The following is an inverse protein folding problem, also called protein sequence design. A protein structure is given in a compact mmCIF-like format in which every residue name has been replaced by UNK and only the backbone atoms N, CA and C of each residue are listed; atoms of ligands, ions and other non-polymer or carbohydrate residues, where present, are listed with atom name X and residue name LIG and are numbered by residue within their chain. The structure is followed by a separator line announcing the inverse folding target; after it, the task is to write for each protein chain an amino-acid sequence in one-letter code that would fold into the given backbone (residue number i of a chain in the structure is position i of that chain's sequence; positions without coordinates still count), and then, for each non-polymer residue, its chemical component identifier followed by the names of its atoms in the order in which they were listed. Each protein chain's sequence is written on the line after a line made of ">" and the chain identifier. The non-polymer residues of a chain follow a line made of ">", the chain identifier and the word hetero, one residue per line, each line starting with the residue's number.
data_IF_804928910638
#
_entry.id   IF_804928910638
#
_cell.length_a   1.000
_cell.length_b   1.000
_cell.length_c   1.000
_cell.angle_alpha   90.00
_cell.angle_beta   90.00
_cell.angle_gamma   90.00
#
_symmetry.space_group_name_H-M   'P 1'
#
loop_
_entity.id
_entity.type
_entity.pdbx_description
1 polymer ?
#
# COMPACT_ATOMS: atom_id res chain seq x y z
N UNK A 1 -7.63 -12.58 -14.09
CA UNK A 1 -7.81 -13.00 -12.85
C UNK A 1 -8.54 -12.32 -11.99
N UNK A 2 -8.98 -12.78 -10.82
CA UNK A 2 -8.94 -12.72 -9.41
C UNK A 2 -8.49 -12.75 -8.40
N UNK A 3 -7.95 -11.64 -7.64
CA UNK A 3 -7.32 -11.43 -6.75
C UNK A 3 -8.20 -11.37 -5.23
N UNK A 4 -8.01 -12.13 -4.38
CA UNK A 4 -9.18 -12.20 -3.18
C UNK A 4 -8.26 -11.73 -1.65
N UNK A 5 -8.54 -10.44 -1.28
CA UNK A 5 -7.52 -10.15 0.45
C UNK A 5 -8.46 -10.48 0.96
N UNK A 6 -7.86 -11.65 1.70
CA UNK A 6 -8.56 -12.51 2.75
C UNK A 6 -8.10 -12.23 3.86
N UNK A 7 -8.40 -12.46 5.86
CA UNK A 7 -7.71 -12.39 6.78
C UNK A 7 -9.04 -13.07 7.85
N UNK A 8 -8.84 -12.18 8.94
CA UNK A 8 -9.83 -12.72 9.88
C UNK A 8 -11.39 -13.24 9.66
N UNK A 9 -11.70 -12.87 8.69
CA UNK A 9 -12.68 -12.74 8.07
C UNK A 9 -13.24 -14.03 7.48
N UNK A 10 -12.25 -14.15 6.49
CA UNK A 10 -12.47 -15.38 5.85
C UNK A 10 -11.05 -16.34 5.20
N UNK A 11 -10.94 -17.62 6.04
CA UNK A 11 -9.83 -17.90 6.06
C UNK A 11 -9.42 -18.80 4.77
N UNK A 12 -7.98 -18.99 4.90
CA UNK A 12 -7.70 -19.01 3.37
C UNK A 12 -8.29 -20.66 3.33
N UNK A 13 -8.93 -21.29 3.94
CA UNK A 13 -8.95 -22.64 3.51
C UNK A 13 -10.32 -22.74 3.30
N UNK A 14 -11.54 -21.39 2.99
CA UNK A 14 -12.76 -21.68 2.88
C UNK A 14 -12.71 -22.33 1.31
N UNK A 15 -13.71 -23.38 0.98
CA UNK A 15 -13.31 -24.21 0.15
C UNK A 15 -13.89 -23.13 -1.02
N UNK A 16 -14.43 -22.13 -1.05
CA UNK A 16 -14.68 -21.12 -2.53
C UNK A 16 -14.08 -20.32 -2.90
N UNK A 17 -12.56 -20.32 -2.17
CA UNK A 17 -11.29 -19.76 -2.43
C UNK A 17 -10.52 -20.69 -3.58
N UNK A 18 -10.79 -22.35 -3.17
CA UNK A 18 -9.87 -22.98 -3.94
C UNK A 18 -10.15 -23.21 -5.45
N UNK A 19 -11.31 -22.23 -6.04
CA UNK A 19 -11.77 -22.42 -7.36
C UNK A 19 -10.72 -22.10 -8.24
N UNK A 20 -10.44 -22.22 -9.78
CA UNK A 20 -9.50 -22.10 -10.54
C UNK A 20 -9.86 -20.83 -10.78
N UNK A 21 -8.64 -19.83 -11.22
CA UNK A 21 -8.68 -18.40 -11.55
C UNK A 21 -8.90 -17.56 -10.11
N UNK A 22 -9.09 -17.87 -9.21
CA UNK A 22 -9.15 -17.28 -7.50
C UNK A 22 -7.39 -17.39 -7.90
N UNK A 23 -6.72 -15.83 -7.00
CA UNK A 23 -5.51 -15.93 -6.74
C UNK A 23 -5.57 -15.45 -5.02
N UNK A 24 -5.84 -16.34 -4.25
CA UNK A 24 -6.15 -15.56 -2.55
C UNK A 24 -4.45 -14.56 -1.99
N UNK A 25 -4.85 -14.34 -1.52
CA UNK A 25 -3.89 -13.15 -0.68
C UNK A 25 -4.08 -12.99 0.43
N UNK A 26 -2.77 -12.43 1.43
CA UNK A 26 -3.03 -12.19 2.57
C UNK A 26 -4.45 -10.35 2.94
N UNK A 27 -4.03 -10.27 4.18
CA UNK A 27 -5.20 -9.12 4.18
C UNK A 27 -4.42 -8.19 3.64
N UNK A 28 -5.09 -6.91 2.99
CA UNK A 28 -4.51 -6.01 2.44
C UNK A 28 -3.88 -5.31 2.81
N UNK A 29 -2.23 -5.06 1.88
CA UNK A 29 -1.57 -3.96 3.13
C UNK A 29 -1.21 -2.85 1.76
N UNK A 30 -0.71 -1.88 2.49
CA UNK A 30 -0.22 -0.43 1.66
C UNK A 30 1.01 -1.14 0.38
N UNK A 31 0.60 -0.44 -0.80
CA UNK A 31 1.69 -0.68 -1.69
C UNK A 31 0.91 -2.68 -2.56
N UNK A 32 -0.20 -3.16 -2.44
CA UNK A 32 -0.50 -4.60 -2.51
C UNK A 32 -1.07 -4.24 -4.01
N UNK A 33 -1.66 -3.17 -4.16
CA UNK A 33 -2.21 -3.16 -5.13
C UNK A 33 -1.52 -2.93 -6.19
N UNK A 34 -0.04 -2.16 -6.48
CA UNK A 34 0.94 -2.58 -7.41
C UNK A 34 2.24 -3.49 -7.54
N UNK A 35 1.15 -4.69 -6.89
CA UNK A 35 2.14 -5.72 -7.55
C UNK A 35 1.61 -6.36 -8.87
N UNK A 36 2.59 -7.02 -9.69
CA UNK A 36 3.20 -6.79 -11.00
C UNK A 36 2.25 -8.21 -11.32
N UNK A 37 1.59 -8.52 -10.45
CA UNK A 37 0.72 -9.76 -10.64
C UNK A 37 -0.88 -9.68 -10.62
N UNK A 38 -0.75 -8.32 -10.60
CA UNK A 38 -2.34 -7.73 -10.49
C UNK A 38 -2.44 -6.52 -11.88
N UNK A 39 -3.47 -6.97 -13.15
CA UNK A 39 -2.86 -6.51 -14.53
C UNK A 39 -4.14 -5.89 -14.67
N UNK A 40 -4.29 -4.99 -16.06
CA UNK A 40 -5.48 -4.43 -16.51
C UNK A 40 -6.50 -5.68 -16.77
N UNK A 41 -7.85 -5.27 -15.98
CA UNK A 41 -8.94 -6.53 -16.69
C UNK A 41 -9.01 -7.44 -15.36
N UNK A 42 -7.69 -7.64 -14.44
CA UNK A 42 -7.79 -7.89 -13.10
C UNK A 42 -9.34 -7.43 -12.34
N UNK A 43 -9.58 -8.55 -11.43
CA UNK A 43 -10.94 -8.31 -10.69
C UNK A 43 -9.90 -8.53 -9.02
N UNK A 44 -10.23 -7.04 -8.10
CA UNK A 44 -10.08 -7.23 -6.77
C UNK A 44 -11.00 -7.44 -6.05
N UNK A 45 -10.77 -7.82 -5.07
CA UNK A 45 -11.65 -8.15 -3.92
C UNK A 45 -11.20 -7.88 -2.98
N UNK A 46 -11.40 -6.93 -1.95
CA UNK A 46 -10.90 -6.49 -0.66
C UNK A 46 -11.76 -6.54 0.45
N UNK A 47 -11.08 -7.58 1.06
CA UNK A 47 -12.63 -8.13 2.46
C UNK A 47 -11.58 -7.58 3.85
N UNK A 48 -10.25 -7.94 3.95
CA UNK A 48 -9.43 -7.77 5.11
C UNK A 48 -8.37 -6.86 5.07
N UNK A 49 -8.07 -6.07 5.89
CA UNK A 49 -7.12 -5.35 5.27
C UNK A 49 -5.71 -5.59 6.69
N UNK A 50 -4.78 -5.21 6.65
CA UNK A 50 -3.64 -5.46 7.70
C UNK A 50 -4.10 -4.31 8.88
N UNK A 51 -4.51 -4.67 10.69
CA UNK A 51 -4.94 -3.40 11.28
C UNK A 51 -3.75 -3.23 12.40
N UNK A 52 -3.47 -2.03 12.83
CA UNK A 52 -2.60 -1.13 13.69
C UNK A 52 -0.93 -2.00 13.52
N UNK A 53 -0.55 -3.06 12.33
CA UNK A 53 0.94 -3.54 12.18
C UNK A 53 1.41 -2.85 11.05
N UNK A 54 0.71 -1.71 10.30
CA UNK A 54 1.29 -1.46 8.98
C UNK A 54 -0.16 -0.43 8.86
N UNK A 55 0.87 0.31 7.51
CA UNK A 55 0.01 1.22 7.24
C UNK A 55 -1.33 0.68 6.10
N UNK A 56 -2.24 1.76 6.78
CA UNK A 56 -3.84 0.89 6.13
C UNK A 56 -3.60 1.10 4.61
N UNK A 57 -4.74 0.37 3.80
CA UNK A 57 -4.70 0.54 2.65
C UNK A 57 -5.40 2.42 2.52
N UNK A 58 -4.64 3.06 1.18
CA UNK A 58 -5.21 4.34 1.32
C UNK A 58 -6.19 3.91 0.51
N UNK A 59 -7.17 4.72 0.17
CA UNK A 59 -8.35 5.62 -0.93
C UNK A 59 -7.30 5.56 -2.22
N UNK A 60 -6.26 5.83 -2.15
CA UNK A 60 -5.57 6.67 -3.60
C UNK A 60 -5.10 5.32 -4.37
N UNK A 61 -4.31 4.14 -3.57
CA UNK A 61 -4.25 2.97 -4.11
C UNK A 61 -5.21 2.29 -4.96
N UNK A 62 -6.99 2.59 -4.26
CA UNK A 62 -7.94 1.91 -4.74
C UNK A 62 -8.47 2.17 -6.01
N UNK A 63 -8.07 4.20 -6.44
CA UNK A 63 -8.19 5.16 -7.18
C UNK A 63 -7.71 4.43 -8.17
N UNK A 64 -6.14 5.07 -7.82
CA UNK A 64 -5.32 4.27 -8.94
C UNK A 64 -4.93 2.83 -9.33
N UNK A 65 -5.47 1.69 -8.72
CA UNK A 65 -6.02 0.37 -9.51
C UNK A 65 -7.02 0.79 -10.13
N UNK A 66 -8.62 0.97 -9.82
CA UNK A 66 -9.30 1.60 -10.57
C UNK A 66 -8.70 2.33 -11.95
N UNK A 67 -8.28 3.27 -11.81
CA UNK A 67 -7.66 3.90 -13.06
C UNK A 67 -7.11 3.09 -14.21
N UNK A 68 -6.57 2.21 -13.61
CA UNK A 68 -5.42 1.35 -14.42
C UNK A 68 -6.28 -0.04 -15.32
N UNK A 69 -7.73 0.61 -15.07
CA UNK A 69 -8.59 -0.63 -15.26
C UNK A 69 -8.99 -1.44 -14.75
N UNK A 70 -8.70 -1.85 -13.65
CA UNK A 70 -8.80 -3.01 -12.45
C UNK A 70 -10.63 -2.76 -12.06
N UNK A 71 -10.87 -4.07 -11.75
CA UNK A 71 -12.38 -3.94 -11.49
C UNK A 71 -12.32 -4.22 -9.57
N UNK A 72 -12.42 -3.47 -8.61
CA UNK A 72 -12.71 -3.63 -7.43
C UNK A 72 -13.77 -3.89 -6.42
N UNK A 73 -13.88 -4.99 -5.48
CA UNK A 73 -14.69 -5.49 -5.01
C UNK A 73 -14.59 -4.99 -3.37
N UNK A 74 -15.25 -4.05 -2.58
CA UNK A 74 -15.34 -4.65 -1.21
C UNK A 74 -16.02 -4.71 -0.57
N UNK A 75 -16.04 -5.22 0.15
CA UNK A 75 -17.25 -6.33 1.09
C UNK A 75 -16.74 -6.83 2.87
N UNK A 76 -17.32 -6.64 3.51
CA UNK A 76 -17.12 -7.34 5.39
C UNK A 76 -16.05 -5.76 5.40
N UNK A 77 -15.63 -5.85 6.61
CA UNK A 77 -14.34 -5.53 7.34
C UNK A 77 -13.89 -4.02 6.87
N UNK A 78 -12.52 -3.86 6.13
CA UNK A 78 -11.75 -2.52 5.70
C UNK A 78 -12.73 -2.19 4.26
N UNK A 79 -12.92 -3.45 3.49
CA UNK A 79 -13.48 -3.84 2.25
C UNK A 79 -14.91 -3.43 2.16
N UNK A 80 -15.76 -3.20 2.77
CA UNK A 80 -17.16 -2.29 3.19
C UNK A 80 -17.14 -0.88 3.10
N UNK A 81 -15.95 -0.84 4.13
CA UNK A 81 -15.82 0.93 4.19
C UNK A 81 -15.25 1.57 2.82
N UNK A 82 -14.10 0.92 2.63
CA UNK A 82 -13.56 1.52 1.36
C UNK A 82 -14.93 1.42 0.06
N UNK A 83 -15.62 0.58 -0.20
CA UNK A 83 -16.29 0.41 -0.75
C UNK A 83 -17.32 1.74 -0.84
N UNK A 84 -17.80 2.10 0.54
CA UNK A 84 -18.84 2.97 0.93
C UNK A 84 -18.16 4.30 0.53
N UNK A 85 -17.28 4.85 0.62
CA UNK A 85 -16.25 5.61 0.20
C UNK A 85 -16.26 6.25 -1.29
N UNK A 86 -15.38 4.99 -1.80
CA UNK A 86 -15.16 5.05 -3.81
C UNK A 86 -16.29 4.45 -4.60
N UNK A 87 -17.59 3.63 -3.79
CA UNK A 87 -18.65 4.04 -4.71
C UNK A 87 -19.01 4.76 -5.49
N UNK A 88 -18.78 6.45 -5.54
CA UNK A 88 -18.78 7.16 -6.14
C UNK A 88 -17.98 7.10 -7.62
N UNK A 89 -16.64 6.51 -7.14
CA UNK A 89 -15.62 6.27 -8.52
C UNK A 89 -15.35 4.93 -8.89
N UNK A 90 -16.84 3.89 -8.76
CA UNK A 90 -17.05 2.71 -9.54
C UNK A 90 -16.40 1.55 -8.53
N UNK A 91 -15.91 1.35 -7.17
CA UNK A 91 -15.96 0.32 -6.51
C UNK A 91 -17.14 0.12 -6.13
N UNK A 92 -17.37 -1.67 -6.12
CA UNK A 92 -18.17 -2.24 -5.86
C UNK A 92 -18.52 -2.73 -4.81
N UNK A 93 -19.33 -1.98 -3.98
CA UNK A 93 -19.39 -2.52 -2.55
C UNK A 93 -21.03 -3.96 -2.28
N UNK A 94 -20.60 -5.06 -1.82
CA UNK A 94 -21.30 -6.12 -1.46
C UNK A 94 -21.74 -6.30 0.10
N UNK A 95 -22.96 -6.70 0.33
CA UNK A 95 -23.27 -7.27 1.44
C UNK A 95 -24.35 -6.64 2.72
N UNK A 96 -24.54 -7.04 3.64
CA UNK A 96 -25.20 -6.18 4.67
C UNK A 96 -24.30 -5.07 5.04
N UNK A 97 -23.13 -5.39 5.55
CA UNK A 97 -22.19 -4.50 6.27
C UNK A 97 -21.92 -3.29 5.56
N UNK A 98 -21.33 -3.27 3.89
CA UNK A 98 -21.79 -2.45 3.06
C UNK A 98 -22.51 -1.30 2.93
N UNK A 99 -24.19 -2.35 2.96
CA UNK A 99 -25.24 -1.74 2.67
C UNK A 99 -26.03 -0.57 4.05
N UNK A 100 -25.16 -1.50 5.43
CA UNK A 100 -25.24 -0.27 6.67
C UNK A 100 -24.37 0.68 6.57
N UNK A 101 -23.45 0.31 6.23
CA UNK A 101 -22.48 1.77 6.35
C UNK A 101 -22.90 3.20 5.08
N UNK A 102 -23.40 2.38 3.49
CA UNK A 102 -23.51 3.20 2.94
C UNK A 102 -25.17 3.86 3.45
N UNK A 103 -25.87 3.35 4.26
CA UNK A 103 -27.25 4.16 4.78
C UNK A 103 -27.32 4.69 5.99
N UNK A 104 -25.87 4.51 6.97
CA UNK A 104 -25.47 5.33 7.78
C UNK A 104 -26.16 4.61 9.32
N UNK A 105 -26.49 3.29 8.87
CA UNK A 105 -27.68 2.49 9.82
C UNK A 105 -26.15 2.25 11.21
N UNK A 106 -24.61 1.94 10.50
CA UNK A 106 -23.43 2.20 11.27
C UNK A 106 -22.56 2.94 10.71
N UNK A 107 -21.57 3.35 11.65
CA UNK A 107 -20.53 4.39 11.30
C UNK A 107 -18.91 4.09 11.81
N UNK A 108 -19.21 3.32 13.20
CA UNK A 108 -18.22 3.08 13.82
C UNK A 108 -16.83 2.55 13.26
N UNK A 109 -15.56 2.69 13.76
CA UNK A 109 -14.69 1.91 13.06
C UNK A 109 -14.82 0.18 13.68
N UNK A 110 -14.97 0.08 14.89
CA UNK A 110 -15.44 -0.66 15.99
C UNK A 110 -16.15 -1.67 15.89
N UNK A 111 -17.12 -1.60 14.42
CA UNK A 111 -18.32 -2.31 14.24
C UNK A 111 -17.72 -3.49 13.89
N UNK A 112 -16.61 -3.32 12.58
CA UNK A 112 -15.90 -4.23 12.05
C UNK A 112 -15.00 -4.89 12.35
N UNK A 113 -13.86 -4.03 13.62
CA UNK A 113 -12.84 -4.49 14.46
C UNK A 113 -12.84 -5.53 15.06
N UNK A 114 -11.76 -6.73 14.85
CA UNK A 114 -11.94 -7.79 15.60
C UNK A 114 -9.73 -7.95 15.69
N UNK A 115 -9.79 -8.81 17.08
CA UNK A 115 -8.90 -9.05 17.54
C UNK A 115 -8.16 -10.19 16.83
N UNK A 116 -6.40 -10.36 16.71
CA UNK A 116 -5.98 -11.28 15.33
C UNK A 116 -4.63 -11.79 16.06
N UNK A 117 -4.53 -12.69 15.98
CA UNK A 117 -3.36 -13.45 16.62
C UNK A 117 -1.99 -13.07 16.28
N UNK A 118 -0.95 -12.74 16.82
CA UNK A 118 0.78 -12.40 16.22
C UNK A 118 1.20 -13.82 15.50
N UNK A 119 0.37 -15.03 14.99
CA UNK A 119 1.02 -16.29 14.48
C UNK A 119 1.03 -16.26 13.07
N UNK A 120 0.18 -15.21 12.32
CA UNK A 120 -0.03 -15.09 11.08
C UNK A 120 -0.76 -15.68 10.81
N UNK A 121 -2.05 -16.94 11.64
CA UNK A 121 -3.49 -17.68 11.57
C UNK A 121 -4.47 -16.33 10.84
N UNK A 122 -4.84 -16.32 10.10
CA UNK A 122 -5.52 -15.78 9.99
C UNK A 122 -7.48 -15.72 10.57
N UNK A 123 -6.76 -16.03 11.55
CA UNK A 123 -8.29 -16.24 12.38
C UNK A 123 -8.56 -14.99 13.07
N UNK A 124 -10.20 -14.50 13.65
CA UNK A 124 -10.36 -13.54 14.18
C UNK A 124 -10.64 -14.32 16.09
N UNK A 125 -10.30 -13.83 16.60
CA UNK A 125 -10.36 -13.85 18.14
C UNK A 125 -11.22 -13.20 18.76
N UNK A 126 -11.92 -12.43 17.81
CA UNK A 126 -13.00 -11.69 18.79
C UNK A 126 -14.30 -11.62 18.03
N UNK A 127 -15.31 -11.33 18.35
CA UNK A 127 -16.18 -10.91 17.82
C UNK A 127 -16.38 -9.62 17.40
N UNK A 128 -16.69 -8.89 16.19
CA UNK A 128 -16.70 -7.37 16.01
C UNK A 128 -18.16 -7.36 16.44
N UNK A 129 -18.98 -5.81 16.18
CA UNK A 129 -20.34 -5.65 16.99
C UNK A 129 -20.87 -6.28 15.64
N UNK A 130 -21.08 -5.69 14.35
CA UNK A 130 -21.82 -6.45 12.97
C UNK A 130 -22.10 -7.60 13.57
N UNK A 131 -21.49 -8.32 13.89
CA UNK A 131 -21.78 -10.16 14.18
C UNK A 131 -22.78 -10.16 15.01
N UNK A 132 -22.62 -9.05 16.43
CA UNK A 132 -22.97 -9.55 17.44
C UNK A 132 -24.87 -8.64 17.35
N UNK A 133 -24.48 -7.42 16.39
CA UNK A 133 -25.67 -7.17 15.75
C UNK A 133 -26.75 -7.87 15.36
N UNK A 134 -26.28 -8.73 14.30
CA UNK A 134 -26.90 -10.04 13.35
C UNK A 134 -27.32 -10.74 14.39
N UNK A 135 -26.61 -11.25 15.20
CA UNK A 135 -26.47 -12.45 15.98
C UNK A 135 -28.00 -12.18 17.18
N UNK A 136 -28.10 -10.54 17.87
CA UNK A 136 -29.11 -9.98 18.53
C UNK A 136 -30.29 -10.37 17.21
N UNK A 137 -30.47 -9.77 16.35
CA UNK A 137 -31.81 -9.96 15.12
C UNK A 137 -32.00 -11.10 14.94
N UNK A 138 -31.49 -12.67 14.44
CA UNK A 138 -31.78 -13.56 15.12
C UNK A 138 -32.57 -14.07 15.83
N UNK A 139 -31.64 -13.92 17.41
CA UNK A 139 -32.26 -13.76 19.00
C UNK A 139 -33.95 -13.53 18.69
N UNK A 140 -33.96 -12.02 18.37
CA UNK A 140 -35.19 -11.37 18.04
C UNK A 140 -36.28 -12.05 17.37
N UNK A 141 -35.76 -12.30 16.29
CA UNK A 141 -36.84 -13.43 15.84
C UNK A 141 -36.91 -14.96 15.97
N UNK A 142 -36.51 -15.33 16.52
CA UNK A 142 -36.71 -16.35 17.54
C UNK A 142 -37.35 -16.49 18.65
N UNK A 143 -37.56 -15.25 18.98
CA UNK A 143 -38.23 -14.66 20.63
C UNK A 143 -37.78 -15.18 21.81
N UNK A 144 -36.36 -15.10 21.41
CA UNK A 144 -35.40 -15.56 22.92
C UNK A 144 -34.93 -13.55 23.16
N UNK A 145 -35.51 -12.75 22.54
CA UNK A 145 -35.10 -11.64 23.15
C UNK A 145 -36.80 -10.70 22.77
N UNK A 146 -36.76 -9.43 23.11
CA UNK A 146 -37.45 -8.56 22.35
C UNK A 146 -36.45 -7.11 22.15
N UNK A 147 -36.35 -6.24 21.32
CA UNK A 147 -36.16 -5.61 20.93
C UNK A 147 -35.25 -4.31 22.11
N UNK A 148 -36.10 -4.47 23.14
CA UNK A 148 -35.52 -3.33 24.36
C UNK A 148 -34.25 -4.45 25.22
N UNK A 149 -34.42 -5.52 25.48
CA UNK A 149 -33.86 -6.43 25.32
C UNK A 149 -32.50 -6.53 25.13
N UNK A 150 -32.56 -6.58 23.92
CA UNK A 150 -31.47 -6.25 22.58
C UNK A 150 -30.65 -5.37 22.43
N UNK A 151 -31.20 -4.17 22.50
CA UNK A 151 -30.70 -2.98 22.16
C UNK A 151 -29.98 -2.68 23.35
N UNK A 152 -30.32 -3.10 24.78
CA UNK A 152 -29.17 -2.99 26.14
C UNK A 152 -28.27 -3.72 25.98
N UNK A 153 -28.99 -4.66 25.54
CA UNK A 153 -27.06 -5.75 25.48
C UNK A 153 -26.51 -5.39 24.51
N UNK A 154 -26.81 -5.34 23.37
CA UNK A 154 -26.05 -4.72 22.30
C UNK A 154 -24.83 -3.38 22.87
N UNK A 155 -25.70 -2.10 23.80
CA UNK A 155 -24.74 -1.42 24.55
C UNK A 155 -23.51 -1.91 24.95
N UNK A 156 -24.14 -2.85 25.95
CA UNK A 156 -23.25 -3.72 26.97
C UNK A 156 -22.15 -4.43 26.52
N UNK A 157 -22.58 -4.70 25.23
CA UNK A 157 -21.29 -5.71 24.25
C UNK A 157 -20.38 -4.69 23.78
N UNK A 158 -21.13 -3.80 23.07
CA UNK A 158 -20.37 -2.58 22.48
C UNK A 158 -19.05 -2.05 23.33
N UNK A 159 -19.64 -1.61 24.50
CA UNK A 159 -19.08 -1.10 25.65
C UNK A 159 -17.38 -1.96 25.90
N UNK A 160 -17.36 -3.34 25.53
CA UNK A 160 -16.13 -4.01 25.67
C UNK A 160 -14.99 -4.01 24.55
N UNK A 161 -13.86 -3.44 25.01
CA UNK A 161 -12.92 -3.24 23.67
C UNK A 161 -12.78 -4.33 23.06
N UNK A 162 -12.76 -3.99 21.28
CA UNK A 162 -12.91 -5.00 20.43
C UNK A 162 -11.08 -5.91 20.64
N UNK A 163 -10.62 -5.89 21.10
CA UNK A 163 -9.55 -6.77 21.52
C UNK A 163 -9.81 -8.14 22.90
N UNK A 164 -10.80 -7.54 23.33
CA UNK A 164 -11.24 -8.53 24.88
C UNK A 164 -12.59 -8.93 24.56
N UNK A 165 -13.27 -8.60 23.17
CA UNK A 165 -14.44 -8.85 22.99
C UNK A 165 -14.57 -10.83 22.70
N UNK A 166 -14.17 -11.63 23.43
CA UNK A 166 -13.97 -12.80 23.46
C UNK A 166 -15.20 -13.85 23.28
N UNK A 167 -15.43 -14.61 22.79
CA UNK A 167 -16.98 -15.44 23.50
C UNK A 167 -17.08 -15.69 24.97
N UNK A 168 -15.76 -15.96 26.02
CA UNK A 168 -15.74 -15.81 27.76
C UNK A 168 -16.35 -14.26 27.81
N UNK A 169 -16.15 -13.26 27.45
CA UNK A 169 -16.42 -12.12 27.64
C UNK A 169 -17.81 -11.39 27.07
N UNK A 170 -18.17 -12.04 25.95
CA UNK A 170 -19.61 -12.13 25.59
C UNK A 170 -20.76 -12.77 26.45
N UNK A 171 -19.94 -14.11 26.87
CA UNK A 171 -21.37 -14.87 28.06
C UNK A 171 -21.06 -14.03 29.39
N UNK A 172 -19.76 -13.30 29.40
CA UNK A 172 -19.81 -12.63 30.89
C UNK A 172 -20.99 -11.45 30.70
N UNK A 173 -21.10 -10.87 29.92
CA UNK A 173 -21.11 -9.79 29.56
C UNK A 173 -23.24 -10.31 29.85
N UNK A 174 -23.51 -10.96 29.29
CA UNK A 174 -25.15 -11.85 29.20
C UNK A 174 -24.97 -12.24 30.40
N UNK A 175 -24.36 -12.50 31.16
CA UNK A 175 -24.88 -12.99 32.47
C UNK A 175 -25.02 -11.68 33.55
N UNK A 176 -24.26 -10.86 33.51
CA UNK A 176 -24.45 -9.21 33.91
C UNK A 176 -25.93 -8.52 33.49
N UNK A 177 -26.08 -8.62 32.71
CA UNK A 177 -27.45 -8.24 31.75
C UNK A 177 -28.77 -9.20 32.04
N UNK A 178 -28.41 -9.56 32.63
CA UNK A 178 -29.92 -11.29 33.18
C UNK A 178 -30.14 -11.37 31.52
N UNK A 179 -29.17 -11.97 30.96
CA UNK A 179 -29.51 -12.23 29.56
C UNK A 179 -29.02 -13.79 29.26
N UNK A 180 -28.88 -14.83 30.39
CA UNK A 180 -28.34 -16.24 30.13
C UNK A 180 -29.11 -16.97 29.06
N UNK A 181 -30.68 -17.14 29.07
CA UNK A 181 -31.42 -17.75 27.83
C UNK A 181 -30.75 -17.42 26.83
N UNK A 182 -30.36 -16.10 25.82
CA UNK A 182 -29.68 -15.82 24.65
C UNK A 182 -28.07 -16.49 24.65
N UNK A 183 -27.14 -16.37 25.48
CA UNK A 183 -26.07 -16.74 25.88
C UNK A 183 -25.98 -18.71 25.30
N UNK A 184 -26.67 -19.24 26.23
CA UNK A 184 -27.47 -20.48 25.89
C UNK A 184 -27.85 -21.27 24.93
N UNK A 185 -28.92 -20.29 24.45
CA UNK A 185 -29.13 -20.48 22.67
C UNK A 185 -28.25 -19.84 21.51
N UNK A 186 -27.01 -19.10 22.43
CA UNK A 186 -26.49 -18.69 20.85
C UNK A 186 -24.88 -20.07 20.98
N UNK A 187 -24.70 -20.45 22.54
CA UNK A 187 -23.83 -21.56 22.17
C UNK A 187 -24.16 -22.61 21.81
N UNK A 188 -25.81 -22.97 21.39
CA UNK A 188 -26.51 -23.74 20.87
C UNK A 188 -26.16 -23.92 19.67
N UNK A 189 -27.14 -22.85 19.05
CA UNK A 189 -26.46 -22.37 17.60
C UNK A 189 -25.01 -22.65 17.08
N UNK A 190 -24.05 -22.02 17.64
CA UNK A 190 -22.62 -21.82 17.24
C UNK A 190 -22.12 -23.52 17.70
N UNK A 191 -22.98 -24.68 18.14
CA UNK A 191 -22.54 -25.55 18.09
C UNK A 191 -22.98 -26.44 17.05
N UNK A 192 -23.89 -26.07 16.41
CA UNK A 192 -24.83 -26.26 15.12
C UNK A 192 -23.99 -26.32 14.00
N UNK A 193 -24.07 -24.89 14.11
CA UNK A 193 -23.12 -24.39 13.01
C UNK A 193 -21.90 -23.69 13.61
N UNK A 194 -20.35 -23.98 13.31
CA UNK A 194 -19.19 -23.10 13.37
C UNK A 194 -19.88 -21.59 12.91
N UNK A 195 -20.66 -21.05 11.79
CA UNK A 195 -20.42 -20.25 11.46
C UNK A 195 -21.97 -19.44 11.80
N UNK A 196 -22.54 -19.92 12.52
CA UNK A 196 -24.23 -18.99 13.18
C UNK A 196 -23.67 -17.67 13.19
N UNK A 197 -24.93 -16.74 12.62
CA UNK A 197 -24.19 -15.49 12.93
C UNK A 197 -22.92 -14.83 12.06
N UNK A 198 -22.17 -15.21 11.37
CA UNK A 198 -20.85 -14.68 11.28
C UNK A 198 -21.16 -14.07 9.44
N UNK A 199 -21.66 -12.55 10.00
CA UNK A 199 -22.06 -11.63 9.09
C UNK A 199 -21.10 -11.36 7.99
N UNK A 200 -19.78 -10.70 8.92
CA UNK A 200 -18.34 -10.86 7.60
C UNK A 200 -18.24 -12.10 6.69
N UNK A 201 -18.46 -13.12 7.27
CA UNK A 201 -18.16 -14.14 6.42
C UNK A 201 -19.15 -14.37 5.15
N UNK A 202 -20.26 -13.89 5.36
CA UNK A 202 -21.35 -14.24 4.58
C UNK A 202 -21.45 -13.10 3.79
N UNK A 203 -21.15 -11.69 3.87
CA UNK A 203 -20.73 -10.57 3.08
C UNK A 203 -19.47 -10.89 2.43
N UNK A 204 -18.72 -12.01 3.06
CA UNK A 204 -16.89 -12.16 2.22
C UNK A 204 -17.42 -12.92 0.73
N UNK A 205 -18.35 -13.88 1.46
CA UNK A 205 -18.50 -15.27 0.45
C UNK A 205 -19.73 -14.66 -0.36
N UNK A 206 -20.79 -13.26 -0.29
CA UNK A 206 -21.27 -13.01 -1.40
C UNK A 206 -20.57 -12.37 -2.71
N UNK A 207 -19.54 -11.03 -2.02
CA UNK A 207 -18.44 -10.86 -2.86
C UNK A 207 -17.49 -11.71 -3.80
N UNK A 208 -16.55 -12.93 -3.10
CA UNK A 208 -16.56 -14.02 -3.55
C UNK A 208 -17.28 -13.81 -5.22
N UNK A 209 -18.70 -15.16 -4.81
CA UNK A 209 -19.33 -15.44 -5.78
C UNK A 209 -19.76 -13.89 -6.91
N UNK A 210 -19.90 -12.46 -6.57
CA UNK A 210 -19.96 -11.38 -7.55
C UNK A 210 -19.14 -11.67 -8.36
N UNK A 211 -17.65 -11.48 -8.00
CA UNK A 211 -16.78 -11.83 -8.55
C UNK A 211 -16.24 -12.75 -9.50
N UNK A 212 -16.62 -13.85 -9.04
CA UNK A 212 -17.07 -15.48 -9.62
C UNK A 212 -18.22 -15.19 -11.14
N UNK A 213 -18.82 -14.28 -10.83
CA UNK A 213 -20.36 -14.49 -11.46
C UNK A 213 -20.18 -13.65 -12.95
N UNK A 214 -18.71 -12.20 -12.26
CA UNK A 214 -18.66 -11.46 -13.61
C UNK A 214 -19.28 -10.10 -13.07
N UNK A 215 -18.91 -9.28 -13.16
CA UNK A 215 -19.71 -7.82 -12.84
C UNK A 215 -18.91 -6.61 -13.64
N UNK A 216 -19.68 -5.88 -14.34
CA UNK A 216 -19.96 -4.51 -14.88
C UNK A 216 -19.59 -3.48 -14.28
N UNK A 217 -18.48 -3.20 -14.09
CA UNK A 217 -18.72 -1.91 -12.69
C UNK A 217 -20.06 -0.98 -13.22
N UNK A 218 -20.20 -0.07 -12.43
CA UNK A 218 -21.42 0.68 -12.59
C UNK A 218 -20.95 1.70 -13.49
N UNK A 219 -21.61 2.31 -14.62
CA UNK A 219 -21.39 3.13 -15.62
C UNK A 219 -20.93 4.40 -15.59
N UNK A 220 -20.10 4.32 -14.41
CA UNK A 220 -18.84 5.62 -13.64
C UNK A 220 -17.68 5.40 -14.86
N UNK A 221 -17.36 6.65 -15.35
CA UNK A 221 -16.50 6.76 -16.11
C UNK A 221 -15.07 6.33 -15.23
N UNK A 222 -14.52 5.22 -15.86
CA UNK A 222 -12.52 5.05 -15.14
C UNK A 222 -11.83 6.40 -14.21
N UNK A 223 -12.10 6.41 -12.70
CA UNK A 223 -11.30 7.37 -12.26
C UNK A 223 -10.59 8.38 -13.19
N UNK A 224 -10.69 9.46 -13.23
CA UNK A 224 -9.10 9.90 -14.07
C UNK A 224 -8.45 10.66 -13.14
N UNK A 225 -6.67 10.99 -13.68
CA UNK A 225 -5.56 10.57 -12.87
C UNK A 225 -5.79 11.49 -11.76
N UNK A 226 -6.39 12.71 -12.34
CA UNK A 226 -6.63 14.19 -11.04
C UNK A 226 -6.97 13.71 -10.16
N UNK A 227 -7.69 12.39 -9.77
CA UNK A 227 -8.94 12.15 -8.78
C UNK A 227 -7.84 11.73 -8.01
N UNK A 228 -6.67 10.90 -7.96
CA UNK A 228 -5.45 10.07 -7.07
C UNK A 228 -4.38 10.62 -7.06
N UNK A 229 -3.75 11.48 -8.89
CA UNK A 229 -2.44 11.91 -8.41
C UNK A 229 -2.43 13.37 -7.85
N UNK A 230 -1.37 12.90 -6.58
CA UNK A 230 -0.37 14.21 -6.18
C UNK A 230 0.66 13.85 -6.05
N UNK A 231 1.78 15.00 -5.68
CA UNK A 231 3.38 14.69 -5.51
C UNK A 231 3.27 13.93 -4.04
N UNK A 232 2.52 13.68 -3.17
CA UNK A 232 2.39 12.64 -1.84
C UNK A 232 2.15 10.95 -2.78
N UNK A 233 0.92 10.99 -3.53
CA UNK A 233 1.15 10.03 -4.34
C UNK A 233 1.92 9.23 -5.08
N UNK A 234 2.50 9.96 -5.74
CA UNK A 234 3.99 9.61 -6.84
C UNK A 234 5.27 9.22 -5.94
N UNK A 235 5.21 9.72 -4.87
CA UNK A 235 6.39 9.99 -3.76
C UNK A 235 6.06 8.48 -2.77
N UNK A 236 4.92 8.07 -2.25
CA UNK A 236 5.16 6.39 -1.65
C UNK A 236 5.02 5.65 -2.92
N UNK A 237 4.35 6.01 -4.26
CA UNK A 237 4.06 5.04 -5.06
C UNK A 237 4.89 4.29 -5.80
N UNK A 238 6.14 5.07 -5.80
CA UNK A 238 7.64 5.00 -6.31
C UNK A 238 8.33 4.11 -5.35
N UNK A 239 7.63 4.11 -4.08
CA UNK A 239 8.55 3.05 -3.31
C UNK A 239 8.07 1.31 -3.43
N UNK A 240 6.99 1.52 -4.43
CA UNK A 240 6.33 0.18 -5.03
C UNK A 240 7.22 -0.25 -6.04
N UNK A 241 7.55 0.41 -6.96
CA UNK A 241 7.57 0.72 -8.17
C UNK A 241 8.97 -0.37 -7.95
N UNK A 242 8.97 -1.39 -8.75
CA UNK A 242 9.79 -2.59 -9.51
C UNK A 242 9.91 -3.03 -10.44
N UNK A 243 11.21 -3.55 -11.02
CA UNK A 243 11.93 -4.09 -12.70
C UNK A 243 12.33 -5.55 -12.60
N UNK A 244 11.74 -6.25 -13.01
CA UNK A 244 12.78 -7.93 -13.01
C UNK A 244 13.37 -7.02 -14.67
N UNK A 245 14.89 -7.50 -14.41
CA UNK A 245 15.64 -6.86 -15.47
C UNK A 245 17.25 -7.94 -15.12
N UNK A 246 17.68 -8.60 -16.16
CA UNK A 246 18.69 -9.47 -16.06
C UNK A 246 18.65 -10.67 -14.78
N UNK A 247 17.41 -10.76 -14.52
CA UNK A 247 16.76 -11.85 -13.47
C UNK A 247 16.94 -11.75 -11.97
N UNK A 248 17.22 -10.05 -11.59
CA UNK A 248 17.06 -9.32 -10.81
C UNK A 248 15.53 -9.12 -10.79
N UNK A 249 15.11 -8.84 -9.09
CA UNK A 249 14.00 -8.38 -8.87
C UNK A 249 14.34 -7.06 -8.15
N UNK A 250 14.73 -5.44 -9.09
CA UNK A 250 14.92 -4.58 -8.27
C UNK A 250 14.13 -3.45 -7.95
N UNK A 251 14.44 -2.95 -6.73
CA UNK A 251 13.83 -1.83 -6.55
C UNK A 251 14.16 -0.07 -7.54
N UNK A 252 12.81 0.04 -8.73
CA UNK A 252 13.47 1.41 -9.84
C UNK A 252 13.54 2.19 -8.95
N UNK A 253 13.55 2.70 -7.95
CA UNK A 253 13.92 3.92 -6.69
C UNK A 253 15.39 3.46 -6.39
N UNK A 254 15.54 2.44 -6.06
CA UNK A 254 17.29 2.22 -5.96
C UNK A 254 18.18 2.38 -6.86
N UNK A 255 17.53 2.00 -7.91
CA UNK A 255 18.31 1.83 -9.64
C UNK A 255 18.63 3.25 -9.67
N UNK A 256 17.18 4.08 -9.84
CA UNK A 256 17.62 5.28 -10.10
C UNK A 256 18.72 6.39 -9.44
N UNK A 257 18.29 5.88 -7.82
CA UNK A 257 19.42 6.80 -7.13
C UNK A 257 20.53 6.75 -7.43
N UNK A 258 20.77 5.16 -7.27
CA UNK A 258 21.94 4.36 -8.18
C UNK A 258 23.08 5.11 -9.24
N UNK A 259 22.13 5.30 -10.54
CA UNK A 259 22.64 5.82 -11.61
C UNK A 259 22.71 7.56 -10.76
N UNK A 260 21.75 8.41 -10.32
CA UNK A 260 22.22 9.75 -9.94
C UNK A 260 23.12 9.98 -8.83
N UNK A 261 23.88 8.50 -8.23
CA UNK A 261 25.07 9.10 -7.30
C UNK A 261 26.23 8.53 -8.61
N UNK A 262 25.91 7.66 -8.74
CA UNK A 262 27.38 7.34 -9.39
C UNK A 262 27.57 6.94 -10.96
N UNK A 263 26.64 7.16 -11.64
CA UNK A 263 26.74 7.78 -13.37
C UNK A 263 27.28 8.87 -13.48
N UNK A 264 28.26 9.09 -13.81
CA UNK A 264 29.45 10.49 -14.31
C UNK A 264 28.23 11.49 -15.40
N UNK A 265 27.55 10.96 -15.87
CA UNK A 265 27.05 11.74 -17.03
C UNK A 265 25.43 11.37 -16.86
N UNK A 266 24.82 11.28 -15.51
CA UNK A 266 22.97 11.87 -14.88
C UNK A 266 23.05 13.21 -15.61
N UNK A 267 23.88 13.46 -15.60
CA UNK A 267 23.33 14.69 -15.46
C UNK A 267 22.54 15.71 -17.31
N UNK A 268 22.73 14.98 -18.22
CA UNK A 268 22.95 14.68 -19.56
C UNK A 268 21.36 14.17 -19.39
N UNK A 269 21.51 12.99 -18.68
CA UNK A 269 20.24 12.33 -18.79
C UNK A 269 19.32 12.94 -18.08
N UNK A 270 19.30 13.75 -16.91
CA UNK A 270 18.19 14.37 -16.46
C UNK A 270 17.71 15.65 -16.98
N UNK A 271 18.78 16.29 -18.00
CA UNK A 271 18.50 17.71 -18.53
C UNK A 271 17.59 16.64 -19.98
N UNK A 272 18.03 15.46 -20.44
CA UNK A 272 16.81 14.87 -21.35
C UNK A 272 15.68 14.75 -20.30
N UNK A 273 15.54 13.97 -19.72
CA UNK A 273 14.55 14.09 -18.79
C UNK A 273 13.53 15.34 -18.59
N UNK A 274 14.29 16.40 -18.51
CA UNK A 274 13.41 18.06 -17.97
C UNK A 274 13.38 18.31 -19.76
N UNK A 275 13.55 18.13 -20.69
CA UNK A 275 13.57 18.45 -22.17
C UNK A 275 12.28 17.31 -22.20
N UNK A 276 12.23 16.09 -22.31
CA UNK A 276 11.17 14.89 -22.45
C UNK A 276 9.93 15.55 -22.03
N UNK A 277 9.77 16.17 -20.41
CA UNK A 277 9.13 16.76 -19.77
C UNK A 277 7.85 17.89 -20.41
N UNK A 278 9.32 18.63 -20.96
CA UNK A 278 9.02 19.97 -21.44
C UNK A 278 8.01 20.16 -22.69
N UNK A 279 8.60 19.30 -23.02
CA UNK A 279 8.05 19.18 -24.46
C UNK A 279 6.39 17.96 -24.17
N UNK A 280 6.33 17.64 -23.31
CA UNK A 280 5.23 16.79 -23.25
C UNK A 280 4.43 16.91 -21.62
N UNK A 281 4.15 18.17 -21.74
CA UNK A 281 3.20 18.60 -20.11
C UNK A 281 1.96 18.06 -19.87
N UNK A 282 2.16 17.45 -18.78
CA UNK A 282 1.23 16.44 -17.97
C UNK A 282 -0.61 17.01 -17.93
N UNK A 283 -0.48 18.40 -17.88
CA UNK A 283 -1.79 18.91 -17.85
C UNK A 283 -2.68 19.24 -19.61
N UNK A 284 -1.72 18.67 -20.78
CA UNK A 284 -1.84 18.59 -22.00
C UNK A 284 -1.83 19.85 -22.73
N UNK A 285 -0.93 20.95 -21.87
CA UNK A 285 -0.37 22.06 -22.90
C UNK A 285 0.17 21.55 -23.71
N UNK A 286 0.25 22.75 -25.02
CA UNK A 286 1.35 22.32 -25.82
C UNK A 286 3.02 22.17 -25.48
N UNK A 287 3.64 21.31 -25.75
CA UNK A 287 5.10 20.89 -25.73
C UNK A 287 5.95 22.05 -25.60
N UNK A 288 6.72 22.86 -25.04
CA UNK A 288 8.03 23.74 -25.60
C UNK A 288 9.43 23.14 -25.75
N UNK A 289 10.22 23.62 -26.22
CA UNK A 289 11.94 23.11 -25.88
C UNK A 289 12.09 23.55 -24.50
N UNK A 290 13.20 22.64 -23.69
CA UNK A 290 12.90 23.55 -22.57
C UNK A 290 14.01 24.74 -22.68
N UNK A 291 14.97 24.81 -23.04
CA UNK A 291 15.74 26.25 -23.12
C UNK A 291 14.45 27.45 -23.48
N UNK A 292 13.47 27.71 -24.08
CA UNK A 292 12.41 28.33 -24.24
C UNK A 292 11.74 28.98 -23.07
N UNK A 293 11.21 27.29 -22.48
CA UNK A 293 10.28 27.55 -21.40
C UNK A 293 11.19 27.77 -20.14
N UNK A 294 12.29 27.29 -20.11
CA UNK A 294 13.25 28.20 -19.05
C UNK A 294 13.23 29.96 -19.30
N UNK A 295 13.63 29.95 -20.41
CA UNK A 295 13.63 31.37 -20.83
C UNK A 295 12.44 32.46 -20.20
N UNK A 296 11.14 31.36 -20.48
CA UNK A 296 9.76 32.39 -20.18
C UNK A 296 10.19 32.64 -18.16
N UNK A 297 10.60 31.80 -17.84
CA UNK A 297 10.66 31.48 -16.18
C UNK A 297 11.64 32.25 -15.65
N UNK A 298 12.64 32.28 -16.33
CA UNK A 298 13.80 32.69 -15.54
C UNK A 298 14.10 34.05 -16.27
N UNK A 299 13.92 34.45 -17.21
CA UNK A 299 14.58 35.48 -18.44
C UNK A 299 15.94 34.90 -19.00
N UNK A 300 16.06 33.60 -18.47
CA UNK A 300 17.49 32.60 -19.00
C UNK A 300 18.77 32.69 -18.38
N UNK A 301 18.31 33.05 -17.08
CA UNK A 301 19.81 33.82 -15.58
C UNK A 301 20.05 32.47 -15.14
N UNK A 302 18.92 31.40 -14.89
CA UNK A 302 19.31 29.80 -14.04
C UNK A 302 19.27 28.92 -15.06
N UNK A 303 20.11 27.61 -15.12
CA UNK A 303 20.09 26.08 -15.49
C UNK A 303 18.28 25.86 -15.05
N UNK A 304 18.12 24.76 -16.33
CA UNK A 304 16.88 24.27 -16.22
C UNK A 304 16.62 23.79 -14.75
N UNK A 305 17.61 22.88 -14.49
CA UNK A 305 17.72 21.86 -13.43
C UNK A 305 17.63 22.54 -12.19
N UNK A 306 17.73 24.02 -11.91
CA UNK A 306 17.56 24.83 -10.73
C UNK A 306 16.79 25.10 -10.30
N UNK A 307 15.47 24.98 -11.55
CA UNK A 307 14.35 25.64 -11.29
C UNK A 307 13.01 24.55 -11.50
N UNK A 308 13.29 23.90 -12.44
CA UNK A 308 12.33 22.56 -12.24
C UNK A 308 12.69 21.26 -11.82
N UNK A 309 12.05 21.11 -11.01
CA UNK A 309 12.15 19.67 -10.12
C UNK A 309 10.23 18.80 -10.28
N UNK A 310 10.44 18.31 -11.21
CA UNK A 310 9.01 17.37 -11.55
C UNK A 310 8.80 16.67 -10.33
N UNK A 311 7.98 15.74 -10.09
CA UNK A 311 7.92 14.78 -9.53
C UNK A 311 8.03 13.49 -10.22
N UNK A 312 8.70 12.18 -10.30
CA UNK A 312 8.95 11.38 -11.46
C UNK A 312 8.54 10.70 -11.17
N UNK A 313 7.58 9.58 -11.75
CA UNK A 313 6.76 8.81 -12.18
C UNK A 313 7.77 7.43 -12.42
N UNK A 314 7.56 6.76 -11.71
CA UNK A 314 8.82 5.27 -12.01
C UNK A 314 7.77 4.17 -11.71
N UNK A 315 6.59 4.78 -11.91
CA UNK A 315 6.26 3.36 -12.61
C UNK A 315 5.29 3.65 -14.43
N UNK A 316 5.70 4.41 -14.63
CA UNK A 316 5.69 4.75 -15.95
C UNK A 316 7.24 4.62 -16.75
N UNK A 317 7.04 3.18 -17.61
CA UNK A 317 7.79 2.96 -18.30
C UNK A 317 8.65 3.83 -19.27
N UNK A 318 8.21 5.07 -19.39
CA UNK A 318 8.72 5.85 -20.61
C UNK A 318 9.75 6.75 -20.20
N UNK A 319 9.38 7.24 -18.52
CA UNK A 319 9.99 7.67 -17.59
C UNK A 319 11.08 7.06 -16.92
N UNK A 320 10.92 5.86 -16.86
CA UNK A 320 11.88 4.83 -16.26
C UNK A 320 12.84 4.34 -17.40
N UNK A 321 12.95 4.19 -18.74
CA UNK A 321 13.71 3.84 -20.17
C UNK A 321 14.42 4.96 -19.97
N UNK A 322 13.70 6.29 -19.72
CA UNK A 322 14.67 7.40 -20.45
C UNK A 322 15.71 7.70 -18.92
N UNK A 323 14.61 7.56 -17.64
CA UNK A 323 15.81 7.79 -16.38
C UNK A 323 16.93 6.96 -16.34
N UNK A 324 16.84 5.75 -16.72
CA UNK A 324 18.11 4.38 -16.88
C UNK A 324 18.47 4.18 -17.90
N UNK A 325 18.51 5.12 -19.20
CA UNK A 325 18.93 4.88 -20.19
C UNK A 325 20.36 4.45 -20.51
N UNK A 326 21.10 4.64 -19.54
CA UNK A 326 22.71 4.73 -19.09
C UNK A 326 23.59 3.44 -18.60
N UNK A 327 21.95 2.69 -17.51
CA UNK A 327 22.24 1.92 -16.57
C UNK A 327 22.74 0.32 -17.03
N UNK A 328 23.98 0.13 -16.64
CA UNK A 328 24.67 -1.21 -16.84
C UNK A 328 24.50 -2.19 -16.06
N UNK A 329 24.90 -3.70 -16.25
CA UNK A 329 24.36 -4.82 -16.19
C UNK A 329 25.40 -4.83 -14.77
N UNK A 330 26.48 -4.31 -14.62
CA UNK A 330 27.39 -3.96 -13.44
C UNK A 330 26.20 -3.30 -12.48
N UNK A 331 25.84 -2.17 -12.87
CA UNK A 331 25.56 -0.86 -11.91
C UNK A 331 24.08 -1.92 -11.25
N UNK A 332 22.86 -2.40 -12.23
CA UNK A 332 22.22 -3.77 -11.34
C UNK A 332 22.68 -4.66 -10.61
N UNK A 333 23.82 -5.25 -10.72
CA UNK A 333 24.32 -5.96 -9.71
C UNK A 333 24.88 -5.65 -8.51
N UNK A 334 25.39 -3.87 -8.63
CA UNK A 334 25.54 -3.19 -7.62
C UNK A 334 24.77 -2.59 -6.57
N UNK A 335 23.65 -2.68 -7.02
CA UNK A 335 22.17 -2.05 -6.55
C UNK A 335 21.23 -3.40 -5.92
N UNK A 336 21.92 -4.83 -6.49
CA UNK A 336 21.54 -5.73 -5.58
C UNK A 336 22.07 -5.81 -4.50
N UNK A 337 23.61 -5.52 -4.69
CA UNK A 337 24.61 -6.26 -3.67
C UNK A 337 24.50 -5.14 -2.18
N UNK A 338 23.97 -3.95 -2.84
CA UNK A 338 23.83 -2.71 -2.25
C UNK A 338 22.60 -2.75 -0.91
N UNK A 339 21.62 -3.34 -2.11
CA UNK A 339 20.20 -4.14 -1.14
C UNK A 339 20.50 -5.25 0.51
N UNK A 340 21.09 -6.06 -0.23
CA UNK A 340 21.52 -7.46 0.20
C UNK A 340 22.20 -6.84 1.65
N UNK A 341 23.21 -5.84 1.55
CA UNK A 341 23.80 -5.11 2.31
C UNK A 341 23.09 -4.47 3.55
N UNK A 342 22.24 -3.41 2.65
CA UNK A 342 21.29 -3.05 4.01
C UNK A 342 20.42 -4.29 4.62
N UNK A 343 19.55 -5.34 3.52
CA UNK A 343 18.78 -5.63 3.97
C UNK A 343 19.92 -6.48 5.73
N UNK A 344 21.29 -6.94 5.42
CA UNK A 344 21.89 -7.77 6.49
C UNK A 344 22.26 -6.88 7.73
N UNK A 345 22.20 -5.40 7.58
CA UNK A 345 22.15 -4.74 8.56
C UNK A 345 20.94 -3.68 9.60
N UNK A 346 20.08 -4.13 8.58
CA UNK A 346 18.81 -4.48 9.32
C UNK A 346 18.31 -5.82 9.90
N UNK A 347 18.88 -6.88 9.60
CA UNK A 347 18.26 -7.60 10.06
C UNK A 347 19.33 -7.82 11.63
N UNK A 348 20.91 -7.07 11.54
CA UNK A 348 22.00 -7.88 12.35
C UNK A 348 21.40 -6.40 13.42
N UNK A 349 20.33 -5.86 13.23
CA UNK A 349 20.55 -4.17 14.47
C UNK A 349 18.93 -3.99 13.91
N UNK A 350 18.09 -4.43 14.60
CA UNK A 350 16.69 -4.14 14.72
C UNK A 350 16.29 -2.73 15.36
N UNK A 351 15.51 -2.16 14.55
CA UNK A 351 15.36 -0.84 14.87
C UNK A 351 16.26 0.31 13.67
N UNK A 352 17.08 -0.29 12.95
CA UNK A 352 18.00 0.25 12.24
C UNK A 352 17.02 0.69 10.66
N UNK A 353 17.10 2.25 10.80
CA UNK A 353 16.41 2.87 9.49
C UNK A 353 18.08 3.40 8.54
N UNK A 354 17.51 3.83 7.86
CA UNK A 354 18.44 4.60 6.79
C UNK A 354 18.55 6.09 7.27
N UNK A 355 17.22 6.78 7.71
CA UNK A 355 17.17 7.78 9.07
C UNK A 355 18.40 8.02 9.81
N UNK A 356 19.11 6.98 10.35
CA UNK A 356 20.03 6.92 11.17
C UNK A 356 21.42 7.04 10.62
N UNK A 357 21.31 6.89 9.57
CA UNK A 357 23.24 6.95 8.86
C UNK A 357 23.45 8.81 9.23
N UNK A 358 23.90 8.57 9.58
CA UNK A 358 24.93 10.52 9.46
C UNK A 358 24.89 10.96 8.27
N UNK A 359 24.35 12.49 8.53
CA UNK A 359 24.03 12.98 7.03
C UNK A 359 25.52 13.10 7.12
N UNK A 360 26.79 13.84 7.25
CA UNK A 360 27.91 14.23 6.99
C UNK A 360 28.81 13.28 6.80
N UNK A 361 28.46 11.54 6.89
CA UNK A 361 28.77 10.49 6.04
C UNK A 361 28.41 10.36 4.73
N UNK A 362 27.22 10.68 4.79
CA UNK A 362 26.54 10.37 3.10
C UNK A 362 27.14 11.35 2.02
N UNK A 363 27.05 12.78 3.20
CA UNK A 363 27.48 13.71 2.17
C UNK A 363 29.20 13.67 1.45
N UNK A 364 29.92 13.48 2.47
CA UNK A 364 31.08 13.16 2.25
C UNK A 364 31.47 12.17 1.30
N UNK A 365 30.62 10.97 1.20
CA UNK A 365 30.83 9.93 0.00
C UNK A 365 30.01 10.89 -1.50
N UNK A 366 29.21 11.84 -1.16
CA UNK A 366 28.73 12.38 -2.31
C UNK A 366 29.93 13.16 -3.15
N UNK A 367 30.64 14.43 -2.45
CA UNK A 367 31.74 15.10 -2.53
C UNK A 367 32.81 14.44 -3.16
N UNK A 368 33.01 13.10 -2.80
CA UNK A 368 34.14 12.14 -3.43
C UNK A 368 33.86 11.50 -4.73
N UNK A 369 32.53 10.70 -4.75
CA UNK A 369 31.81 10.43 -5.80
C UNK A 369 31.96 11.50 -6.91
N UNK A 370 31.15 12.49 -6.61
CA UNK A 370 30.75 13.93 -7.57
C UNK A 370 32.52 14.35 -7.99
N UNK A 371 33.69 14.57 -7.27
CA UNK A 371 34.57 15.30 -7.39
C UNK A 371 34.23 16.65 -7.39
N UNK A 372 33.09 17.10 -7.01
CA UNK A 372 32.91 18.45 -6.50
C UNK A 372 33.22 18.91 -4.78
N UNK A 373 33.29 20.03 -4.73
CA UNK A 373 33.39 20.92 -3.89
C UNK A 373 32.49 21.77 -3.07
N UNK A 374 32.46 21.69 -1.73
CA UNK A 374 30.56 22.09 -0.81
C UNK A 374 30.53 23.27 -1.52
N UNK A 375 30.95 24.13 -2.09
CA UNK A 375 30.02 25.58 -2.90
C UNK A 375 29.29 25.18 -4.44
N UNK A 376 30.13 23.92 -4.81
CA UNK A 376 29.00 23.31 -6.19
C UNK A 376 28.13 22.25 -5.80
N UNK A 377 28.15 21.85 -4.47
CA UNK A 377 27.47 20.75 -4.08
C UNK A 377 25.62 20.64 -4.43
N UNK A 378 25.45 22.06 -4.28
CA UNK A 378 24.00 22.04 -3.89
C UNK A 378 23.14 22.10 -5.75
N UNK A 379 24.30 23.04 -6.41
CA UNK A 379 24.21 22.78 -7.91
C UNK A 379 24.47 21.15 -8.50
N UNK A 380 25.67 20.98 -7.80
CA UNK A 380 25.98 19.61 -8.51
C UNK A 380 24.25 18.23 -8.11
N UNK A 381 23.62 18.16 -7.11
CA UNK A 381 23.08 17.65 -6.42
C UNK A 381 21.61 17.99 -7.51
N UNK A 382 21.41 19.49 -7.87
CA UNK A 382 20.03 19.65 -8.68
C UNK A 382 20.34 19.67 -10.12
N UNK A 383 21.32 19.43 -10.99
CA UNK A 383 21.98 19.03 -12.14
C UNK A 383 21.29 17.51 -11.81
N UNK A 384 21.80 16.62 -11.18
CA UNK A 384 21.21 15.29 -11.08
C UNK A 384 20.22 15.06 -10.75
N UNK A 385 19.20 15.74 -10.49
CA UNK A 385 17.75 15.75 -10.42
C UNK A 385 17.30 15.15 -8.75
N UNK A 386 18.58 15.47 -7.86
CA UNK A 386 18.03 15.90 -6.69
C UNK A 386 17.68 16.56 -5.81
N UNK A 387 17.30 17.61 -6.80
CA UNK A 387 17.19 19.18 -6.36
C UNK A 387 17.79 19.67 -4.80
N UNK A 388 18.26 19.61 -4.23
CA UNK A 388 19.70 20.28 -3.28
C UNK A 388 20.44 19.39 -2.60
N UNK A 389 21.43 19.92 -2.20
CA UNK A 389 22.99 18.62 -1.50
C UNK A 389 21.59 18.26 -0.64
N UNK A 390 20.81 18.75 0.22
CA UNK A 390 20.19 18.15 2.05
C UNK A 390 19.56 16.76 1.10
N UNK A 391 19.06 16.92 -0.17
CA UNK A 391 17.83 16.15 -0.44
C UNK A 391 18.55 14.95 -1.28
N UNK A 392 19.92 15.49 -1.98
CA UNK A 392 20.75 14.34 -1.91
C UNK A 392 21.47 13.43 -1.33
N UNK A 393 21.76 13.86 0.22
CA UNK A 393 21.80 13.28 1.48
C UNK A 393 20.96 12.78 1.57
N UNK A 394 20.14 12.76 1.78
CA UNK A 394 18.79 12.05 1.95
C UNK A 394 18.39 10.88 1.33
N UNK A 395 18.56 11.26 -0.18
CA UNK A 395 18.48 10.16 -0.64
C UNK A 395 19.78 8.77 -0.71
N UNK A 396 20.98 9.31 -0.60
CA UNK A 396 21.97 8.52 -0.67
C UNK A 396 21.92 7.53 0.57
N UNK A 397 21.82 8.33 1.79
CA UNK A 397 21.94 7.18 2.97
C UNK A 397 21.49 6.14 3.44
N UNK A 398 20.94 5.42 2.03
CA UNK A 398 20.25 4.15 1.25
C UNK A 398 21.61 3.30 0.92
N UNK A 399 22.34 4.15 0.09
CA UNK A 399 23.72 3.14 -0.21
C UNK A 399 24.77 2.93 0.49
N UNK A 400 24.83 4.14 1.66
CA UNK A 400 26.15 4.41 2.32
C UNK A 400 26.62 3.04 3.26
N UNK A 401 25.91 2.16 3.63
CA UNK A 401 26.17 0.51 4.15
C UNK A 401 26.92 -0.28 3.20
N UNK A 402 26.40 -0.18 1.60
CA UNK A 402 26.80 -0.87 0.43
C UNK A 402 27.88 -0.29 -0.12
N UNK A 403 28.33 0.90 0.16
CA UNK A 403 29.51 1.67 -0.76
C UNK A 403 30.53 1.69 0.46
N UNK A 404 29.85 1.82 1.81
CA UNK A 404 31.40 1.29 2.56
C UNK A 404 31.75 -0.13 2.81
N UNK A 405 31.08 -1.36 2.58
CA UNK A 405 31.31 -2.70 2.39
C UNK A 405 32.31 -2.85 0.84
N UNK A 406 31.89 -2.28 -0.16
CA UNK A 406 32.93 -2.17 -1.47
C UNK A 406 33.73 -1.38 -1.17
N UNK A 407 34.27 -0.08 -0.59
CA UNK A 407 35.36 0.56 -0.07
C UNK A 407 36.40 -0.56 0.76
N UNK A 408 35.75 -1.16 1.83
CA UNK A 408 36.98 -1.83 2.80
C UNK A 408 36.65 -3.49 1.72
N UNK A 409 36.29 -3.64 1.03
CA UNK A 409 36.81 -4.94 0.27
C UNK A 409 37.57 -4.73 -1.21
N UNK A 410 37.75 -3.04 -1.20
CA UNK A 410 38.63 -2.49 -2.64
C UNK A 410 40.17 -2.40 -1.73
N UNK A 411 40.05 -1.98 -0.68
CA UNK A 411 40.95 -1.97 0.14
C UNK A 411 41.90 -3.25 0.37
N UNK A 412 40.58 -3.72 1.12
CA UNK A 412 41.56 -5.43 1.80
C UNK A 412 42.26 -6.12 0.29
N UNK A 413 42.12 -5.85 -1.16
CA UNK A 413 42.31 -6.18 -2.54
C UNK A 413 43.54 -5.91 -2.53
N UNK A 414 43.70 -4.71 -2.63
CA UNK A 414 44.60 -3.81 -2.76
C UNK A 414 45.78 -3.92 -1.59
N UNK A 415 45.53 -4.12 -0.74
CA UNK A 415 47.00 -4.57 0.64
C UNK A 415 47.38 -6.28 0.23
N UNK A 416 46.95 -7.02 -0.58
CA UNK A 416 46.65 -8.41 -0.30
C UNK A 416 47.58 -8.39 -1.74
N UNK A 417 47.50 -7.74 -2.94
CA UNK A 417 48.22 -7.26 -3.70
C UNK A 417 49.69 -6.20 -3.53
#
# INVERSE_FOLDING_TARGET
>A
MIHVFVGPTLRRSEALLAVSGLRVRPPVRHGDLFAAAIGIGDTVVIIDGVYHQAPALRHKEILAAMGRGLRVIGAASIGALRAVELAPYGMLGVGRIYTAYARGDIDGDDEVAVGQAPDGEWDALTWPVVNLRHVLDLARSAEILDGERAARLLEALRAVHYPQRTWAAVRAVCRRQGQTAFADWLAEQTERDQYFGDLKRADALAAVRTALDGFTPPGAARPAPHSWESPYFRRWSNAFARTRVDGLDLSTEDRLIYQQVFDPDFRETWTAYLEHRSLRPADGSPGLPLKTRSAQVTGGTLPAHQVFHPTVDLRDEATVALLLAGEACEDRAAVARYADTLAAVRRSRPGFSTAAVRDDLARRMLLRVWRCSEHLFDEEASARGLVCGARAVEAAKRLVPGYLAESERMEATSAAQ
#
